data_IF_767966411902
#
_entry.id   IF_767966411902
#
_cell.length_a   1.000
_cell.length_b   1.000
_cell.length_c   1.000
_cell.angle_alpha   90.00
_cell.angle_beta   90.00
_cell.angle_gamma   90.00
#
_symmetry.space_group_name_H-M   'P 1'
#
loop_
_entity.id
_entity.type
_entity.pdbx_description
1 polymer ?
#
# COMPACT_ATOMS: atom_id res chain seq x y z
N UNK A 1 86.00 11.56 -22.36
CA UNK A 1 84.75 12.20 -23.17
C UNK A 1 83.63 11.15 -22.14
N UNK A 2 82.76 11.75 -21.69
CA UNK A 2 81.14 10.64 -20.59
C UNK A 2 80.17 11.87 -21.74
N UNK A 3 79.55 10.97 -22.40
CA UNK A 3 78.09 11.70 -23.02
C UNK A 3 77.33 11.07 -21.35
N UNK A 4 76.62 11.85 -21.31
CA UNK A 4 75.90 11.76 -20.13
C UNK A 4 74.12 12.00 -20.78
N UNK A 5 73.77 10.53 -20.73
CA UNK A 5 72.16 10.46 -21.55
C UNK A 5 71.50 10.88 -20.62
N UNK A 6 70.87 12.26 -20.82
CA UNK A 6 69.52 12.97 -19.97
C UNK A 6 68.24 12.11 -20.19
N UNK A 7 67.96 11.38 -19.44
CA UNK A 7 66.85 10.88 -19.02
C UNK A 7 65.83 11.60 -18.68
N UNK A 8 64.69 12.23 -19.52
CA UNK A 8 63.98 13.31 -19.51
C UNK A 8 62.48 11.98 -18.70
N UNK A 9 62.36 12.64 -17.40
CA UNK A 9 61.11 12.88 -16.93
C UNK A 9 59.97 12.54 -17.53
N UNK A 10 59.74 11.06 -17.47
CA UNK A 10 58.47 10.11 -17.96
C UNK A 10 57.57 10.37 -16.54
N UNK A 11 57.47 11.42 -16.03
CA UNK A 11 56.38 11.64 -14.67
C UNK A 11 55.17 12.29 -15.30
N UNK A 12 54.83 13.15 -15.87
CA UNK A 12 53.69 13.68 -16.98
C UNK A 12 52.93 12.50 -17.62
N UNK A 13 53.39 11.91 -18.25
CA UNK A 13 52.64 11.02 -18.93
C UNK A 13 51.69 9.35 -18.06
N UNK A 14 52.51 9.44 -17.20
CA UNK A 14 52.08 8.51 -15.62
C UNK A 14 50.91 9.03 -14.77
N UNK A 15 51.01 10.66 -15.04
CA UNK A 15 49.39 11.05 -14.31
C UNK A 15 48.80 11.15 -14.99
N UNK A 16 48.76 11.69 -16.74
CA UNK A 16 47.59 11.29 -17.03
C UNK A 16 47.04 10.16 -17.64
N UNK A 17 47.34 8.79 -17.31
CA UNK A 17 46.90 7.73 -17.38
C UNK A 17 45.99 7.26 -16.12
N UNK A 18 46.44 7.87 -14.77
CA UNK A 18 46.04 7.74 -13.87
C UNK A 18 44.79 8.91 -13.84
N UNK A 19 44.52 10.05 -14.90
CA UNK A 19 43.29 10.38 -14.35
C UNK A 19 42.51 9.94 -15.07
N UNK A 20 42.65 9.68 -16.41
CA UNK A 20 42.02 8.65 -17.53
C UNK A 20 41.02 7.36 -16.69
N UNK A 21 42.01 6.83 -16.01
CA UNK A 21 41.33 5.61 -15.35
C UNK A 21 40.63 5.59 -14.63
N UNK A 22 40.90 6.72 -13.08
CA UNK A 22 40.16 7.28 -12.02
C UNK A 22 38.46 7.63 -12.79
N UNK A 23 38.56 8.69 -13.77
CA UNK A 23 37.42 9.06 -14.86
C UNK A 23 36.65 7.97 -15.37
N UNK A 24 37.66 6.76 -15.97
CA UNK A 24 36.50 5.85 -16.41
C UNK A 24 36.04 4.99 -15.16
N UNK A 25 36.39 4.68 -14.04
CA UNK A 25 35.91 4.52 -12.90
C UNK A 25 34.67 4.99 -12.62
N UNK A 26 35.35 5.91 -12.00
CA UNK A 26 33.73 7.18 -11.65
C UNK A 26 32.61 6.98 -12.83
N UNK A 27 32.81 7.00 -14.10
CA UNK A 27 31.92 7.57 -14.86
C UNK A 27 31.34 5.77 -14.74
N UNK A 28 31.81 4.84 -15.12
CA UNK A 28 31.01 3.18 -15.23
C UNK A 28 30.14 3.11 -13.90
N UNK A 29 31.00 3.68 -12.58
CA UNK A 29 30.00 3.37 -11.19
C UNK A 29 28.40 4.72 -11.49
N UNK A 30 28.70 5.77 -12.04
CA UNK A 30 27.52 6.33 -12.03
C UNK A 30 26.61 5.51 -13.34
N UNK A 31 27.31 5.22 -14.12
CA UNK A 31 26.40 4.23 -15.35
C UNK A 31 25.93 3.45 -15.09
N UNK A 32 26.67 2.24 -13.54
CA UNK A 32 26.02 1.33 -13.13
C UNK A 32 24.65 1.93 -12.08
N UNK A 33 24.65 2.92 -11.37
CA UNK A 33 23.54 3.26 -10.40
C UNK A 33 22.52 4.25 -11.15
N UNK A 34 22.76 4.33 -12.35
CA UNK A 34 21.62 5.03 -13.28
C UNK A 34 21.00 3.97 -13.98
N UNK A 35 21.49 2.74 -14.02
CA UNK A 35 20.59 1.65 -14.81
C UNK A 35 20.29 0.99 -13.03
N UNK A 36 20.97 0.74 -12.45
CA UNK A 36 20.15 0.28 -10.60
C UNK A 36 18.78 1.03 -10.31
N UNK A 37 18.76 2.20 -10.30
CA UNK A 37 17.69 3.18 -10.11
C UNK A 37 16.17 2.44 -10.14
N UNK A 38 15.80 2.24 -11.24
CA UNK A 38 14.46 1.77 -11.28
C UNK A 38 14.06 0.81 -10.70
N UNK A 39 15.11 -0.66 -9.97
CA UNK A 39 14.77 -1.09 -9.37
C UNK A 39 14.45 -0.37 -7.41
N UNK A 40 15.81 0.35 -7.99
CA UNK A 40 14.90 0.99 -6.10
C UNK A 40 14.03 1.86 -5.62
N UNK A 41 13.88 2.02 -6.88
CA UNK A 41 11.74 2.47 -6.98
C UNK A 41 11.21 1.51 -6.60
N UNK A 42 11.46 0.83 -7.46
CA UNK A 42 10.05 -0.20 -7.62
C UNK A 42 10.50 -1.05 -5.88
N UNK A 43 11.44 -1.35 -5.02
CA UNK A 43 11.78 -1.75 -3.55
C UNK A 43 11.08 -0.45 -2.89
N UNK A 44 11.17 0.77 -3.06
CA UNK A 44 10.70 1.74 -2.29
C UNK A 44 9.11 1.58 -2.09
N UNK A 45 8.69 1.59 -3.39
CA UNK A 45 7.42 1.25 -3.98
C UNK A 45 6.06 0.42 -2.94
N UNK A 46 7.28 -0.82 -2.58
CA UNK A 46 6.69 -1.98 -2.48
C UNK A 46 6.93 -1.91 -0.65
N UNK A 47 8.14 -1.40 -0.24
CA UNK A 47 7.47 -0.82 0.70
C UNK A 47 7.17 0.31 1.48
N UNK A 48 6.69 1.02 1.05
CA UNK A 48 5.75 2.28 1.10
C UNK A 48 4.98 1.59 1.26
N UNK A 49 3.95 0.77 0.30
CA UNK A 49 2.76 -0.37 0.52
C UNK A 49 2.43 -0.72 1.63
N UNK A 50 3.92 -1.59 2.45
CA UNK A 50 3.93 -2.04 3.53
C UNK A 50 3.75 -1.23 4.63
N UNK A 51 4.14 -0.12 4.78
CA UNK A 51 4.42 1.21 5.59
C UNK A 51 2.86 1.70 5.80
N UNK A 52 2.36 2.02 4.38
CA UNK A 52 0.90 2.31 4.67
C UNK A 52 0.08 1.39 4.96
N UNK A 53 0.21 0.18 4.97
CA UNK A 53 -1.00 -1.14 5.49
C UNK A 53 -0.66 -0.90 6.84
N UNK A 54 0.58 -1.00 7.24
CA UNK A 54 1.03 -0.77 8.92
C UNK A 54 -0.05 0.39 9.49
N UNK A 55 0.17 1.65 8.83
CA UNK A 55 -0.26 2.91 9.54
C UNK A 55 -2.10 2.69 9.44
N UNK A 56 -2.51 2.09 8.58
CA UNK A 56 -3.63 1.94 8.49
C UNK A 56 -4.17 0.70 9.72
N UNK A 57 -3.94 -0.47 9.37
CA UNK A 57 -4.38 -1.50 10.60
C UNK A 57 -4.06 -0.99 11.59
N UNK A 58 -3.17 -0.18 12.17
CA UNK A 58 -2.83 -0.42 13.18
C UNK A 58 -3.65 0.91 13.82
N UNK A 59 -3.85 1.83 12.92
CA UNK A 59 -5.11 3.24 13.51
C UNK A 59 -6.44 2.33 13.53
N UNK A 60 -6.67 1.39 12.50
CA UNK A 60 -8.10 0.51 12.52
C UNK A 60 -8.30 0.15 14.02
N UNK A 61 -6.69 -1.08 14.61
CA UNK A 61 -6.62 -1.86 15.73
C UNK A 61 -7.03 -0.79 16.66
N UNK A 62 -6.40 0.36 17.29
CA UNK A 62 -6.13 1.67 17.86
C UNK A 62 -7.18 2.26 18.38
N UNK A 63 -8.78 2.23 17.21
CA UNK A 63 -9.64 3.05 17.44
C UNK A 63 -10.98 2.13 17.80
N UNK A 64 -10.48 0.85 17.10
CA UNK A 64 -11.54 -0.02 17.26
C UNK A 64 -11.39 -1.34 18.78
N UNK A 65 -12.14 -1.05 19.06
CA UNK A 65 -12.64 -1.73 20.53
C UNK A 65 -13.77 -3.01 20.52
N UNK A 66 -13.27 -3.98 20.91
CA UNK A 66 -14.23 -5.13 19.90
C UNK A 66 -15.86 -4.87 20.57
N UNK A 67 -15.91 -4.12 21.53
CA UNK A 67 -17.43 -3.76 21.70
C UNK A 67 -18.21 -3.12 21.41
N UNK A 68 -17.77 -1.54 20.27
CA UNK A 68 -18.73 -0.82 19.84
C UNK A 68 -19.31 -0.88 18.59
N UNK A 69 -18.86 -2.35 17.81
CA UNK A 69 -19.24 -2.18 16.30
C UNK A 69 -20.80 -2.86 16.17
N UNK A 70 -21.18 -3.65 17.14
CA UNK A 70 -22.96 -3.58 17.08
C UNK A 70 -23.39 -2.93 16.58
N UNK A 71 -23.17 -1.32 16.84
CA UNK A 71 -24.18 -0.13 16.92
C UNK A 71 -23.77 0.40 15.81
N UNK A 72 -23.47 0.54 14.99
CA UNK A 72 -23.24 0.80 13.53
C UNK A 72 -24.40 1.17 12.75
N UNK A 73 -24.65 -0.31 12.47
CA UNK A 73 -26.13 0.06 11.61
C UNK A 73 -26.84 -0.78 12.35
N UNK A 74 -28.06 -0.61 12.54
CA UNK A 74 -29.19 -1.25 12.88
C UNK A 74 -30.15 -1.75 11.89
N UNK A 75 -30.52 -2.98 11.69
CA UNK A 75 -31.33 -3.41 10.98
C UNK A 75 -32.78 -3.10 11.66
N UNK A 76 -33.83 -2.13 11.01
CA UNK A 76 -35.02 -2.40 11.20
C UNK A 76 -36.16 -3.17 10.61
N UNK A 77 -36.37 -4.05 11.37
CA UNK A 77 -37.71 -5.17 11.24
C UNK A 77 -39.12 -4.51 11.47
N UNK A 78 -39.86 -5.08 10.22
CA UNK A 78 -41.49 -4.62 10.29
C UNK A 78 -42.03 -5.08 11.83
N UNK A 79 -43.05 -4.95 12.20
CA UNK A 79 -44.35 -5.57 13.09
C UNK A 79 -44.53 -7.16 12.37
N UNK A 80 -43.87 -7.88 11.46
CA UNK A 80 -44.07 -8.95 10.70
C UNK A 80 -42.60 -9.87 10.47
N UNK A 81 -41.44 -9.40 11.19
CA UNK A 81 -40.52 -9.69 10.75
C UNK A 81 -39.47 -9.53 9.62
N UNK A 82 -40.14 -8.52 8.59
CA UNK A 82 -39.33 -8.63 7.44
C UNK A 82 -38.13 -7.12 7.04
N UNK A 83 -37.46 -7.59 6.73
CA UNK A 83 -36.28 -6.23 6.51
C UNK A 83 -36.43 -5.42 5.45
N UNK A 84 -36.85 -3.91 5.78
CA UNK A 84 -37.38 -3.10 5.10
C UNK A 84 -36.05 -1.97 4.38
N UNK A 85 -35.45 -1.69 5.61
CA UNK A 85 -34.47 -0.79 5.83
C UNK A 85 -33.38 -0.61 6.51
N UNK A 86 -31.74 -0.96 6.08
CA UNK A 86 -30.79 -0.61 6.98
C UNK A 86 -30.32 1.17 7.00
N UNK A 87 -31.04 1.10 8.34
CA UNK A 87 -30.80 2.74 8.68
C UNK A 87 -28.71 3.00 9.44
N UNK A 88 -28.30 3.74 8.85
CA UNK A 88 -26.44 3.87 9.22
C UNK A 88 -26.78 5.11 9.73
N UNK A 89 -26.78 5.01 10.88
CA UNK A 89 -26.00 6.27 11.99
C UNK A 89 -25.06 7.23 11.11
N UNK A 90 -25.20 8.20 10.05
CA UNK A 90 -24.35 8.86 9.40
C UNK A 90 -23.37 9.59 10.83
N UNK A 91 -24.25 10.09 11.78
CA UNK A 91 -23.17 11.08 12.45
C UNK A 91 -22.03 9.95 13.18
N UNK A 92 -22.26 8.78 13.56
CA UNK A 92 -21.68 7.93 14.47
C UNK A 92 -20.54 7.52 13.38
N UNK A 93 -21.12 7.08 11.76
CA UNK A 93 -19.68 6.63 10.78
C UNK A 93 -18.77 8.14 11.00
N UNK A 94 -18.95 9.26 10.77
CA UNK A 94 -18.27 10.03 10.14
C UNK A 94 -17.85 10.46 11.64
N UNK A 95 -18.28 10.06 13.14
CA UNK A 95 -17.00 10.04 14.33
C UNK A 95 -16.19 9.16 14.17
N UNK A 96 -16.20 7.81 13.68
CA UNK A 96 -15.43 6.71 13.53
C UNK A 96 -14.63 6.86 12.23
N UNK A 97 -15.18 7.52 11.60
CA UNK A 97 -13.80 8.24 10.40
C UNK A 97 -13.26 9.10 10.65
N UNK A 98 -13.64 10.29 11.50
CA UNK A 98 -12.61 10.96 12.34
C UNK A 98 -11.61 10.47 12.70
N UNK A 99 -12.23 9.75 13.95
CA UNK A 99 -11.01 9.11 14.83
C UNK A 99 -10.34 7.98 14.59
N UNK A 100 -10.11 7.09 13.18
CA UNK A 100 -9.43 6.75 12.31
C UNK A 100 -7.94 7.44 11.82
N UNK A 101 -9.01 8.82 11.17
CA UNK A 101 -8.14 9.28 10.71
C UNK A 101 -6.88 10.22 11.25
N UNK A 102 -7.69 10.51 12.98
CA UNK A 102 -6.89 10.83 14.11
C UNK A 102 -5.88 10.07 14.40
N UNK A 103 -6.12 9.14 14.65
CA UNK A 103 -5.10 7.92 14.73
C UNK A 103 -4.23 7.26 13.92
N UNK A 104 -4.39 7.57 12.60
CA UNK A 104 -3.43 7.57 11.47
C UNK A 104 -2.34 8.77 11.63
N UNK A 105 -3.18 9.94 11.67
CA UNK A 105 -2.01 11.27 11.75
C UNK A 105 -0.98 11.18 13.28
N UNK A 106 -1.85 10.59 13.82
CA UNK A 106 -0.81 10.12 14.97
C UNK A 106 0.19 9.32 14.98
N UNK A 107 0.30 8.29 14.04
CA UNK A 107 1.03 7.10 13.62
C UNK A 107 1.61 7.73 12.32
N UNK A 108 1.63 8.49 11.86
CA UNK A 108 2.63 9.11 10.94
C UNK A 108 3.45 10.18 11.70
N UNK A 109 2.54 11.01 12.59
CA UNK A 109 3.71 11.75 13.20
C UNK A 109 4.71 10.77 14.29
N UNK A 110 4.58 9.98 14.82
CA UNK A 110 5.08 9.09 15.54
C UNK A 110 6.16 8.30 15.05
N UNK A 111 5.94 7.88 13.99
CA UNK A 111 7.14 7.51 12.33
C UNK A 111 6.83 8.22 11.69
N UNK A 112 7.89 9.03 11.80
CA UNK A 112 8.28 9.92 10.88
C UNK A 112 9.03 9.80 9.64
N UNK A 113 9.79 8.79 10.26
CA UNK A 113 10.66 8.04 8.73
C UNK A 113 10.87 6.11 8.73
N UNK A 114 10.82 5.85 8.11
CA UNK A 114 11.41 4.65 8.10
C UNK A 114 12.55 4.36 7.06
N UNK A 115 13.61 3.69 7.43
CA UNK A 115 14.95 3.18 6.54
C UNK A 115 14.82 1.97 6.62
N UNK A 116 14.43 1.63 5.17
CA UNK A 116 14.60 0.47 4.49
C UNK A 116 16.12 0.18 4.11
N UNK A 117 16.59 -1.18 4.09
CA UNK A 117 18.43 -1.33 3.26
C UNK A 117 17.75 -2.51 2.66
N UNK A 118 18.59 -1.90 1.20
CA UNK A 118 18.43 -3.06 0.01
C UNK A 118 19.61 -3.35 -0.31
N UNK A 119 20.11 -4.35 -0.32
CA UNK A 119 21.56 -4.78 -0.93
C UNK A 119 21.54 -4.55 -2.56
N UNK A 120 22.53 -4.09 -3.19
CA UNK A 120 22.73 -3.36 -4.00
C UNK A 120 22.70 -4.60 -5.24
N UNK A 121 22.98 -5.66 -4.95
CA UNK A 121 22.88 -6.73 -5.68
C UNK A 121 21.37 -7.34 -6.11
N UNK A 122 20.64 -7.32 -5.09
CA UNK A 122 19.23 -7.43 -5.57
C UNK A 122 18.74 -6.83 -6.19
N UNK A 123 19.09 -5.24 -6.75
CA UNK A 123 18.80 -4.69 -7.99
C UNK A 123 19.81 -4.81 -8.70
N UNK A 124 20.19 -5.33 -8.99
CA UNK A 124 21.36 -5.97 -10.33
C UNK A 124 20.17 -7.21 -10.83
N UNK A 125 19.79 -6.62 -12.11
CA UNK A 125 19.17 -8.25 -12.93
C UNK A 125 20.09 -9.51 -13.35
N UNK A 126 20.61 -9.42 -12.18
CA UNK A 126 21.80 -10.62 -12.15
C UNK A 126 21.65 -11.61 -10.60
N UNK A 127 20.75 -12.51 -10.81
CA UNK A 127 20.07 -13.30 -9.72
C UNK A 127 21.53 -13.84 -8.91
N UNK A 128 22.22 -14.30 -9.56
CA UNK A 128 23.62 -14.71 -8.79
C UNK A 128 24.29 -14.11 -7.89
N UNK A 129 23.89 -12.38 -7.88
CA UNK A 129 24.00 -11.17 -7.30
C UNK A 129 22.97 -10.73 -6.18
N UNK A 130 21.85 -11.49 -5.95
CA UNK A 130 21.12 -10.92 -4.97
C UNK A 130 21.66 -11.51 -3.79
N UNK A 131 20.84 -10.48 -2.70
CA UNK A 131 21.25 -10.38 -1.57
C UNK A 131 22.40 -10.10 -1.22
N UNK A 132 23.39 -9.89 -1.73
CA UNK A 132 24.77 -9.51 -2.31
C UNK A 132 24.95 -8.03 -1.99
N UNK A 133 26.37 -7.66 -1.82
CA UNK A 133 26.68 -6.10 -1.78
C UNK A 133 26.39 -5.33 -0.72
N UNK A 134 27.10 -4.07 -0.29
CA UNK A 134 26.27 -3.35 0.51
C UNK A 134 24.98 -2.97 0.41
N UNK A 135 24.19 -2.61 1.71
CA UNK A 135 23.48 -2.19 1.97
C UNK A 135 22.72 -0.98 1.68
N UNK A 136 22.40 -0.33 0.78
CA UNK A 136 21.65 1.09 0.12
C UNK A 136 20.49 1.26 0.85
N UNK A 137 20.63 2.46 1.63
CA UNK A 137 19.53 2.60 2.36
C UNK A 137 18.55 3.87 1.78
N UNK A 138 17.00 3.47 1.65
CA UNK A 138 16.01 4.24 1.15
C UNK A 138 15.38 5.15 2.24
N UNK A 139 15.15 5.96 2.65
CA UNK A 139 14.36 6.67 3.67
C UNK A 139 12.79 6.91 2.96
N UNK A 140 11.93 6.56 3.64
CA UNK A 140 10.27 6.41 3.46
C UNK A 140 9.90 7.38 4.58
N UNK A 141 9.27 8.44 3.85
CA UNK A 141 8.60 9.21 4.66
C UNK A 141 6.80 9.09 4.38
N UNK A 142 5.95 8.89 5.21
CA UNK A 142 4.53 9.01 4.87
C UNK A 142 4.66 10.30 4.90
N UNK A 143 3.60 11.50 3.94
CA UNK A 143 4.04 12.95 3.81
C UNK A 143 2.16 13.13 4.26
N UNK A 144 1.39 12.56 3.91
CA UNK A 144 0.16 13.32 4.02
C UNK A 144 -0.85 12.01 3.95
N UNK A 145 -2.46 12.13 4.45
CA UNK A 145 -3.04 11.18 3.83
C UNK A 145 -4.38 12.25 2.66
N UNK A 146 -3.87 11.88 1.90
CA UNK A 146 -4.65 12.35 0.51
C UNK A 146 -6.23 12.01 0.88
N UNK A 147 -6.54 10.64 0.89
CA UNK A 147 -8.22 10.20 1.13
C UNK A 147 -7.96 9.35 2.24
N UNK A 148 -9.14 9.50 2.78
CA UNK A 148 -9.86 8.17 3.86
C UNK A 148 -11.25 8.26 3.35
N UNK A 149 -11.98 7.44 3.16
CA UNK A 149 -13.69 7.11 2.84
C UNK A 149 -14.12 5.55 2.61
N UNK A 150 -15.55 5.59 3.66
CA UNK A 150 -15.82 4.44 3.54
C UNK A 150 -16.93 3.70 2.24
N UNK A 151 -16.07 2.36 2.12
CA UNK A 151 -16.81 2.35 0.80
C UNK A 151 -17.78 0.71 0.80
N UNK A 152 -19.12 1.09 0.57
CA UNK A 152 -19.74 -0.19 0.44
C UNK A 152 -19.92 -0.96 -0.58
N UNK A 153 -20.02 -2.57 -0.44
CA UNK A 153 -20.30 -3.74 -1.46
C UNK A 153 -21.18 -4.15 -0.88
N UNK A 154 -22.33 -4.78 -2.00
CA UNK A 154 -23.16 -5.69 -1.57
C UNK A 154 -23.10 -6.85 -2.91
N UNK A 155 -22.84 -7.69 -2.56
CA UNK A 155 -22.94 -9.07 -3.15
C UNK A 155 -24.01 -9.89 -2.83
N UNK A 156 -24.87 -10.57 -3.62
CA UNK A 156 -25.68 -11.79 -3.75
C UNK A 156 -25.19 -12.79 -3.49
N UNK A 157 -25.14 -13.43 -1.97
CA UNK A 157 -24.64 -15.02 -1.93
C UNK A 157 -25.52 -16.04 -1.93
N UNK A 158 -27.17 -15.58 -2.03
CA UNK A 158 -28.11 -17.15 -2.20
C UNK A 158 -29.63 -16.01 -1.96
N UNK A 159 -30.49 -17.07 -2.44
CA UNK A 159 -31.46 -16.85 -2.85
C UNK A 159 -32.73 -15.39 -2.29
N UNK A 160 -32.09 -14.89 -1.27
CA UNK A 160 -32.57 -14.23 -0.33
C UNK A 160 -31.28 -13.71 0.80
N UNK A 161 -30.01 -13.22 0.42
CA UNK A 161 -29.32 -13.33 1.06
C UNK A 161 -28.03 -12.33 0.16
N UNK A 162 -27.79 -10.96 0.69
CA UNK A 162 -27.17 -10.13 0.40
C UNK A 162 -26.15 -9.81 1.36
N UNK A 163 -24.77 -10.21 0.76
CA UNK A 163 -23.44 -10.08 1.70
C UNK A 163 -23.04 -8.31 1.62
N UNK A 164 -23.44 -7.59 2.68
CA UNK A 164 -22.72 -6.15 3.19
C UNK A 164 -21.73 -5.97 3.44
N UNK A 165 -20.35 -5.64 2.69
CA UNK A 165 -19.09 -5.38 3.06
C UNK A 165 -18.99 -3.87 2.87
N UNK A 166 -18.49 -3.12 4.91
CA UNK A 166 -17.77 -2.01 4.48
C UNK A 166 -15.74 -1.88 4.52
N UNK A 167 -15.50 -1.51 3.37
CA UNK A 167 -14.18 -1.03 3.70
C UNK A 167 -13.95 0.17 3.75
N UNK A 168 -12.60 0.64 4.30
CA UNK A 168 -11.83 2.10 4.61
C UNK A 168 -10.77 1.94 3.15
N UNK A 169 -11.09 2.85 2.40
CA UNK A 169 -10.51 2.72 1.31
C UNK A 169 -9.62 4.17 1.97
N UNK A 170 -8.03 3.99 2.20
CA UNK A 170 -7.16 5.01 2.25
C UNK A 170 -6.18 5.24 1.18
N UNK A 171 -5.67 6.76 0.94
CA UNK A 171 -4.75 7.49 -0.44
C UNK A 171 -4.05 8.00 0.41
N UNK A 172 -2.35 7.49 0.68
CA UNK A 172 -1.85 7.94 1.20
C UNK A 172 -0.69 8.64 0.41
N UNK A 173 0.07 9.45 0.71
CA UNK A 173 1.59 10.41 -0.25
C UNK A 173 2.22 9.73 0.58
N UNK A 174 3.50 9.08 0.09
CA UNK A 174 4.68 8.51 0.43
C UNK A 174 5.10 9.43 -0.61
N UNK A 175 6.59 10.26 0.20
CA UNK A 175 8.29 10.23 -0.55
C UNK A 175 8.80 9.14 -0.22
N UNK A 176 9.89 8.72 -0.81
CA UNK A 176 10.67 8.03 -0.42
C UNK A 176 12.10 8.69 -1.38
N UNK A 177 13.22 8.63 -0.51
CA UNK A 177 14.69 9.10 -0.99
C UNK A 177 15.30 8.11 -0.81
N UNK A 178 16.60 7.91 -1.98
CA UNK A 178 17.56 6.91 -1.84
C UNK A 178 18.89 7.73 -2.45
N UNK A 179 19.77 6.93 -2.73
CA UNK A 179 21.30 7.71 -2.46
C UNK A 179 21.15 8.44 -4.30
N UNK A 180 20.09 8.31 -5.45
CA UNK A 180 20.17 9.10 -6.21
C UNK A 180 19.13 9.26 -6.90
N UNK A 181 17.99 9.36 -6.24
CA UNK A 181 16.69 9.63 -6.63
C UNK A 181 15.99 10.09 -5.11
N UNK A 182 14.64 10.67 -5.36
CA UNK A 182 14.03 11.54 -4.42
C UNK A 182 12.93 11.55 -5.68
N UNK A 183 11.25 11.01 -5.03
CA UNK A 183 10.23 10.69 -5.99
C UNK A 183 9.24 10.84 -4.26
N UNK A 184 7.93 11.20 -5.06
CA UNK A 184 6.89 10.73 -4.38
C UNK A 184 6.07 9.89 -5.30
N UNK A 185 4.91 8.84 -4.29
CA UNK A 185 4.13 8.08 -5.00
C UNK A 185 2.93 8.00 -3.88
N UNK A 186 1.40 7.91 -4.65
CA UNK A 186 0.57 7.61 -3.70
C UNK A 186 0.44 6.81 -3.75
N UNK A 187 0.32 5.72 -2.36
CA UNK A 187 0.03 4.45 -2.09
C UNK A 187 -2.13 4.23 -1.68
N UNK A 188 -2.58 3.45 -2.28
CA UNK A 188 -4.15 2.85 -2.14
C UNK A 188 -4.02 1.86 -1.45
N UNK A 189 -4.47 1.80 -0.32
CA UNK A 189 -4.57 0.55 0.66
C UNK A 189 -6.11 0.60 1.13
N UNK A 190 -6.51 -0.52 1.10
CA UNK A 190 -8.30 -0.98 1.71
C UNK A 190 -8.05 -1.76 2.24
N UNK A 191 -8.99 -1.86 4.03
CA UNK A 191 -9.01 -2.55 4.47
C UNK A 191 -10.76 -2.84 5.15
N UNK A 192 -11.05 -4.24 5.10
CA UNK A 192 -12.41 -4.63 5.09
C UNK A 192 -12.65 -4.56 6.87
N UNK A 193 -13.53 -3.73 7.12
CA UNK A 193 -14.14 -3.64 8.24
C UNK A 193 -15.00 -4.15 8.94
N UNK A 194 -16.12 -4.29 8.01
CA UNK A 194 -17.17 -5.43 8.43
C UNK A 194 -18.08 -6.06 7.05
N UNK A 195 -18.10 -7.40 7.64
CA UNK A 195 -19.29 -7.97 6.55
C UNK A 195 -19.50 -8.45 7.29
N UNK A 196 -21.52 -8.19 6.64
CA UNK A 196 -22.88 -8.48 7.40
C UNK A 196 -23.51 -9.13 6.56
N UNK A 197 -24.45 -10.67 6.79
CA UNK A 197 -25.13 -10.97 5.80
C UNK A 197 -26.35 -10.75 6.35
N UNK A 198 -27.00 -10.18 5.45
CA UNK A 198 -29.12 -9.57 5.24
C UNK A 198 -29.64 -10.70 5.00
N UNK A 199 -30.36 -11.49 5.49
CA UNK A 199 -31.51 -12.39 5.02
C UNK A 199 -32.73 -11.89 4.86
N UNK A 200 -32.91 -11.85 3.39
CA UNK A 200 -34.68 -11.58 3.13
C UNK A 200 -35.68 -12.87 2.96
N UNK A 201 -36.85 -12.07 3.13
CA UNK A 201 -37.82 -13.18 3.35
C UNK A 201 -37.81 -14.50 1.72
N UNK A 202 -38.04 -15.09 2.14
CA UNK A 202 -38.74 -15.97 0.91
C UNK A 202 -39.80 -16.12 0.08
N UNK A 203 -39.83 -15.92 -1.10
CA UNK A 203 -41.18 -15.37 -1.82
C UNK A 203 -41.74 -16.97 -1.80
N UNK A 204 -43.32 -17.29 -0.89
CA UNK A 204 -44.42 -17.93 -1.16
C UNK A 204 -44.49 -18.24 -2.18
N UNK A 205 -44.64 -18.92 -3.44
CA UNK A 205 -45.02 -18.92 -4.29
C UNK A 205 -46.14 -19.60 -4.20
N UNK A 206 -47.18 -18.97 -4.64
CA UNK A 206 -48.86 -19.75 -4.69
C UNK A 206 -48.79 -20.47 -6.18
N UNK A 207 -48.86 -21.46 -6.13
CA UNK A 207 -49.21 -21.89 -7.26
C UNK A 207 -50.53 -22.56 -7.78
N UNK A 208 -51.45 -21.80 -7.95
CA UNK A 208 -53.03 -21.99 -8.50
C UNK A 208 -53.08 -22.02 -9.76
N UNK A 209 -52.88 -23.53 -9.79
CA UNK A 209 -53.50 -24.23 -11.30
C UNK A 209 -54.40 -25.08 -10.91
N UNK A 210 -55.35 -24.99 -10.82
CA UNK A 210 -56.65 -26.25 -10.66
C UNK A 210 -56.49 -26.78 -11.19
N UNK A 211 -56.54 -28.15 -10.93
CA UNK A 211 -57.05 -29.77 -10.99
C UNK A 211 -58.27 -30.20 -11.42
N UNK A 212 -59.01 -29.67 -12.71
CA UNK A 212 -60.60 -29.99 -12.87
C UNK A 212 -60.11 -30.66 -14.38
N UNK A 213 -59.94 -32.23 -14.40
CA UNK A 213 -60.48 -32.77 -15.50
C UNK A 213 -61.31 -33.59 -15.30
N UNK A 214 -62.62 -33.26 -14.98
CA UNK A 214 -63.76 -34.19 -15.18
C UNK A 214 -63.78 -35.07 -16.21
N UNK A 215 -63.48 -36.59 -15.85
CA UNK A 215 -63.42 -37.47 -16.69
C UNK A 215 -65.54 -38.05 -16.77
N UNK A 216 -66.37 -37.43 -18.19
CA UNK A 216 -67.31 -38.15 -18.98
C UNK A 216 -67.11 -37.90 -20.38
#
# INVERSE_FOLDING_TARGET
MRLGLSRTRNRSLKGVGIFFTLFFLIFLIWLIFTKLQPSFIEYAKVYSNNIANEVVNSAVDDVFVKEEYQSLAKIMENSSENIKAIETDTAKINRLKSAIIQSMQKNIDSHKSDTVYVPLGSCSNLYFLAGLGPNVPIRIYPVNIVNADFKESFDSVGINQVKHKLYLDVSMKMSFVGMMFAQSDTVETSVLLNETIIVGDTPTYYGNGGMTASVE
#
